data_IF_780706076356
#
_entry.id   IF_780706076356
#
_cell.length_a   1.000
_cell.length_b   1.000
_cell.length_c   1.000
_cell.angle_alpha   90.00
_cell.angle_beta   90.00
_cell.angle_gamma   90.00
#
_symmetry.space_group_name_H-M   'P 1'
#
loop_
_entity.id
_entity.type
_entity.pdbx_description
1 polymer ?
#
# COMPACT_ATOMS: atom_id res chain seq x y z
N UNK A 1 22.26 -24.30 39.78
CA UNK A 1 21.23 -24.39 39.12
C UNK A 1 19.97 -23.02 38.48
N UNK A 2 20.66 -22.13 38.18
CA UNK A 2 19.89 -21.19 37.28
C UNK A 2 19.32 -21.46 36.10
N UNK A 3 18.14 -21.97 36.39
CA UNK A 3 17.47 -21.96 35.19
C UNK A 3 16.15 -21.69 35.25
N UNK A 4 15.44 -21.36 36.58
CA UNK A 4 14.06 -22.34 36.85
C UNK A 4 13.21 -20.72 37.12
N UNK A 5 14.15 -19.31 36.87
CA UNK A 5 12.82 -18.46 37.87
C UNK A 5 13.10 -16.94 36.84
N UNK A 6 13.12 -16.95 35.33
CA UNK A 6 12.59 -16.48 34.29
C UNK A 6 10.73 -16.55 33.91
N UNK A 7 10.11 -17.14 34.53
CA UNK A 7 9.19 -17.62 34.44
C UNK A 7 7.63 -15.75 34.35
N UNK A 8 8.65 -15.32 33.71
CA UNK A 8 8.26 -13.26 34.09
C UNK A 8 6.96 -13.63 33.29
N UNK A 9 5.83 -13.44 33.67
CA UNK A 9 4.86 -13.37 33.06
C UNK A 9 5.21 -12.37 31.63
N UNK A 10 4.96 -12.87 30.74
CA UNK A 10 4.97 -11.68 29.48
C UNK A 10 3.98 -11.30 29.25
N UNK A 11 3.47 -9.84 29.51
CA UNK A 11 2.21 -9.04 29.45
C UNK A 11 2.19 -8.68 27.71
N UNK A 12 0.85 -8.30 27.25
CA UNK A 12 0.77 -7.56 26.14
C UNK A 12 1.98 -6.77 25.78
N UNK A 13 2.58 -5.67 26.31
CA UNK A 13 3.79 -5.06 26.21
C UNK A 13 5.09 -5.94 25.69
N UNK A 14 5.23 -6.93 26.50
CA UNK A 14 6.27 -8.08 26.13
C UNK A 14 5.95 -8.47 24.65
N UNK A 15 5.24 -8.79 24.22
CA UNK A 15 4.66 -9.26 22.69
C UNK A 15 4.87 -8.10 22.28
N UNK A 16 4.43 -7.12 22.13
CA UNK A 16 4.71 -5.81 21.40
C UNK A 16 5.86 -5.07 20.82
N UNK A 17 6.61 -5.35 22.42
CA UNK A 17 8.17 -5.53 22.58
C UNK A 17 8.73 -6.03 21.71
N UNK A 18 8.47 -7.22 21.40
CA UNK A 18 9.37 -8.37 21.04
C UNK A 18 9.18 -8.29 19.26
N UNK A 19 7.60 -8.00 18.98
CA UNK A 19 7.34 -7.94 17.85
C UNK A 19 8.47 -6.32 16.91
N UNK A 20 8.35 -5.49 18.26
CA UNK A 20 9.62 -4.31 17.63
C UNK A 20 10.60 -4.68 17.71
N UNK A 21 11.22 -5.55 18.57
CA UNK A 21 12.72 -5.66 19.14
C UNK A 21 13.01 -7.10 18.02
N UNK A 22 12.04 -8.16 17.94
CA UNK A 22 12.41 -9.12 17.00
C UNK A 22 11.64 -9.15 16.11
N UNK A 23 11.20 -7.68 15.22
CA UNK A 23 10.59 -8.29 13.93
C UNK A 23 11.02 -8.66 13.01
N UNK A 24 10.04 -9.88 12.17
CA UNK A 24 10.22 -11.11 11.44
C UNK A 24 10.45 -10.69 10.51
N UNK A 25 11.79 -11.58 9.63
CA UNK A 25 12.26 -11.02 8.64
C UNK A 25 11.37 -11.30 7.84
N UNK A 26 10.45 -12.75 7.78
CA UNK A 26 9.88 -13.39 6.49
C UNK A 26 8.43 -13.53 7.39
N UNK A 27 7.29 -14.31 6.37
CA UNK A 27 6.30 -13.93 6.92
C UNK A 27 6.10 -15.49 7.88
N UNK A 28 6.69 -16.69 7.59
CA UNK A 28 6.43 -17.59 8.20
C UNK A 28 6.99 -17.20 9.87
N UNK A 29 8.17 -17.20 9.72
CA UNK A 29 8.52 -16.40 11.35
C UNK A 29 7.74 -15.72 11.86
N UNK A 30 6.94 -14.57 11.37
CA UNK A 30 5.99 -13.73 12.02
C UNK A 30 4.34 -14.77 12.49
N UNK A 31 4.35 -15.79 11.28
CA UNK A 31 3.13 -16.72 11.51
C UNK A 31 3.53 -17.69 13.05
N UNK A 32 4.34 -18.02 13.02
CA UNK A 32 5.06 -19.44 13.99
C UNK A 32 4.92 -18.18 15.32
N UNK A 33 5.32 -16.72 15.33
CA UNK A 33 4.94 -15.94 16.58
C UNK A 33 3.80 -15.59 17.02
N UNK A 34 3.01 -15.73 15.98
CA UNK A 34 1.30 -15.30 16.43
C UNK A 34 0.72 -16.64 17.31
N UNK A 35 1.27 -17.81 16.55
CA UNK A 35 0.54 -18.72 16.87
C UNK A 35 1.11 -18.99 18.34
N UNK A 36 2.41 -18.73 18.35
CA UNK A 36 3.15 -18.65 20.26
C UNK A 36 2.03 -17.73 20.72
N UNK A 37 2.11 -16.75 20.75
CA UNK A 37 0.95 -15.81 21.54
C UNK A 37 -0.15 -16.06 21.72
N UNK A 38 -0.88 -17.11 20.58
CA UNK A 38 -2.38 -17.46 20.87
C UNK A 38 -1.82 -18.94 22.29
N UNK A 39 -1.12 -19.50 21.57
CA UNK A 39 -0.82 -20.84 22.59
C UNK A 39 -0.47 -20.38 24.09
N UNK A 40 0.29 -18.91 23.95
CA UNK A 40 0.49 -18.47 25.72
C UNK A 40 -0.84 -18.24 25.66
N UNK A 41 -2.03 -18.00 25.66
CA UNK A 41 -3.14 -17.08 25.42
C UNK A 41 -3.06 -15.69 25.70
N UNK A 42 -2.05 -14.98 24.37
CA UNK A 42 -1.62 -13.87 24.77
C UNK A 42 -3.05 -13.42 23.12
N UNK A 43 -3.92 -12.42 23.06
CA UNK A 43 -4.62 -11.94 22.29
C UNK A 43 -3.57 -11.27 21.34
N UNK A 44 -3.46 -11.40 20.19
CA UNK A 44 -2.97 -10.52 19.28
C UNK A 44 -3.86 -9.31 18.66
N UNK A 45 -2.77 -8.15 18.82
CA UNK A 45 -3.44 -6.34 18.45
C UNK A 45 -3.20 -6.13 17.03
N UNK A 46 -4.05 -5.00 16.85
CA UNK A 46 -3.78 -4.62 15.26
C UNK A 46 -2.17 -4.16 14.64
N UNK A 47 -0.93 -4.23 15.76
CA UNK A 47 -0.14 -3.95 15.60
C UNK A 47 0.85 -5.17 15.20
N UNK A 48 0.33 -6.12 16.21
CA UNK A 48 0.75 -7.95 15.54
C UNK A 48 0.42 -8.25 14.42
N UNK A 49 -0.87 -7.54 13.99
CA UNK A 49 -1.78 -7.92 12.49
C UNK A 49 -0.92 -7.12 11.51
N UNK A 50 -1.13 -5.98 11.73
CA UNK A 50 0.18 -4.63 10.72
C UNK A 50 0.93 -5.36 10.42
N UNK A 51 2.41 -5.80 11.42
CA UNK A 51 3.22 -6.13 11.16
C UNK A 51 3.52 -7.50 9.90
N UNK A 52 2.48 -8.28 10.50
CA UNK A 52 2.52 -9.38 9.43
C UNK A 52 1.73 -8.99 8.07
N UNK A 53 1.20 -8.31 8.11
CA UNK A 53 0.14 -7.14 6.90
C UNK A 53 1.05 -6.86 5.97
N UNK A 54 2.53 -6.10 6.55
CA UNK A 54 3.58 -5.28 6.38
C UNK A 54 4.88 -6.10 5.17
N UNK A 55 4.49 -7.89 6.26
CA UNK A 55 5.72 -8.82 5.78
C UNK A 55 5.08 -9.57 3.85
N UNK A 56 3.65 -9.15 4.49
CA UNK A 56 2.97 -10.00 3.26
C UNK A 56 2.72 -8.87 1.86
N UNK A 57 2.68 -7.74 1.93
CA UNK A 57 3.01 -6.72 1.01
C UNK A 57 4.34 -6.60 0.60
N UNK A 58 5.49 -6.51 1.71
CA UNK A 58 6.93 -7.47 0.83
C UNK A 58 6.99 -8.69 -0.28
N UNK A 59 6.59 -9.96 0.29
CA UNK A 59 6.38 -10.56 -0.49
C UNK A 59 5.25 -11.26 -1.07
N UNK A 60 4.64 -10.49 -1.57
CA UNK A 60 3.53 -10.44 -2.24
C UNK A 60 2.52 -11.53 -2.14
N UNK A 61 2.20 -11.59 -0.69
CA UNK A 61 1.16 -12.45 -0.08
C UNK A 61 0.12 -12.01 -0.42
N UNK A 62 -0.95 -11.86 -0.97
CA UNK A 62 -2.13 -11.49 -0.73
C UNK A 62 -3.38 -12.35 -0.37
N UNK A 63 -2.98 -13.58 -0.54
CA UNK A 63 -4.14 -14.61 0.18
C UNK A 63 -4.05 -14.86 1.23
N UNK A 64 -3.02 -14.63 2.11
CA UNK A 64 -2.55 -14.57 3.38
C UNK A 64 -2.82 -13.20 3.80
N UNK A 65 -2.34 -12.00 3.20
CA UNK A 65 -2.89 -10.69 3.88
C UNK A 65 -4.67 -11.16 3.89
N UNK A 66 -5.32 -11.16 3.29
CA UNK A 66 -6.60 -11.60 3.35
C UNK A 66 -7.17 -12.69 4.48
N UNK A 67 -6.21 -13.55 4.73
CA UNK A 67 -7.05 -14.68 5.74
C UNK A 67 -6.31 -13.49 7.05
N UNK A 68 -5.40 -12.74 7.21
CA UNK A 68 -5.49 -11.84 8.25
C UNK A 68 -6.36 -10.66 8.52
N UNK A 69 -6.41 -10.53 7.14
CA UNK A 69 -7.94 -9.34 7.41
C UNK A 69 -9.05 -9.60 8.34
N UNK A 70 -9.42 -10.94 7.48
CA UNK A 70 -10.91 -11.84 8.34
C UNK A 70 -10.03 -12.09 9.72
N UNK A 71 -9.20 -12.69 9.82
CA UNK A 71 -8.77 -13.32 10.95
C UNK A 71 -8.73 -11.61 11.90
N UNK A 72 -8.39 -10.74 11.71
CA UNK A 72 -8.56 -9.42 12.69
C UNK A 72 -9.95 -9.11 12.76
N UNK A 73 -10.91 -9.23 11.85
CA UNK A 73 -12.15 -8.52 11.89
C UNK A 73 -13.32 -9.57 12.96
N UNK A 74 -12.83 -10.95 12.65
CA UNK A 74 -13.39 -12.16 13.48
C UNK A 74 -13.26 -11.58 14.89
N UNK A 75 -11.57 -11.37 15.43
CA UNK A 75 -11.30 -11.09 16.74
C UNK A 75 -11.83 -9.43 16.95
N UNK A 76 -12.46 -8.97 16.61
CA UNK A 76 -13.47 -7.19 16.55
C UNK A 76 -12.02 -6.65 17.22
N UNK A 77 -10.74 -6.53 15.83
CA UNK A 77 -10.22 -5.36 16.01
C UNK A 77 -10.49 -4.70 14.84
N UNK A 78 -10.03 -3.41 14.65
CA UNK A 78 -10.57 -2.50 13.56
C UNK A 78 -9.53 -2.29 12.42
N UNK A 79 -9.41 -2.81 11.08
CA UNK A 79 -8.60 -2.50 10.30
C UNK A 79 -8.44 -0.84 9.95
N UNK A 80 -7.51 -0.68 9.75
CA UNK A 80 -6.95 0.68 9.45
C UNK A 80 -6.67 0.71 7.93
N UNK A 81 -5.99 1.80 7.97
CA UNK A 81 -5.54 2.67 6.18
C UNK A 81 -3.96 1.46 5.73
N UNK A 82 -3.71 1.18 6.97
CA UNK A 82 -2.18 0.57 6.77
C UNK A 82 -2.73 -0.73 6.53
N UNK A 83 -3.71 -1.52 7.43
CA UNK A 83 -4.20 -2.82 7.09
C UNK A 83 -4.38 -2.32 5.38
N UNK A 84 -5.35 -1.85 4.96
CA UNK A 84 -5.93 -1.75 3.53
C UNK A 84 -4.96 -1.76 2.41
N UNK A 85 -3.75 -0.73 2.68
CA UNK A 85 -2.86 -0.47 2.31
C UNK A 85 -1.68 -1.63 1.82
N UNK A 86 -1.37 -2.14 3.03
CA UNK A 86 -0.82 -3.58 2.82
C UNK A 86 -1.50 -4.38 1.48
N UNK A 87 -2.71 -4.76 2.00
CA UNK A 87 -2.82 -5.68 1.46
C UNK A 87 -3.10 -5.43 -0.37
N UNK A 88 -3.43 -4.16 -0.66
CA UNK A 88 -3.72 -3.85 -1.98
C UNK A 88 -1.92 -3.75 -2.43
N UNK A 89 -0.66 -3.28 -2.04
CA UNK A 89 0.55 -3.94 -2.48
C UNK A 89 0.72 -5.32 -2.25
N UNK A 90 0.13 -5.78 -1.00
CA UNK A 90 0.75 -7.12 -1.80
C UNK A 90 0.07 -8.03 -2.73
N UNK A 91 -1.28 -7.54 -3.23
CA UNK A 91 -2.10 -8.28 -4.28
C UNK A 91 -1.24 -7.56 -5.55
N UNK A 92 -0.39 -5.88 -5.62
CA UNK A 92 -0.01 -5.47 -6.59
C UNK A 92 1.62 -6.49 -6.85
N UNK A 93 2.20 -6.70 -5.61
CA UNK A 93 3.30 -7.35 -6.21
C UNK A 93 2.83 -8.70 -6.36
N UNK A 94 1.95 -9.58 -6.51
CA UNK A 94 1.64 -10.89 -6.79
C UNK A 94 0.86 -10.88 -8.35
N UNK A 95 0.68 -9.19 -8.78
CA UNK A 95 -0.12 -9.47 -10.07
C UNK A 95 -1.29 -8.87 -9.77
N UNK A 96 -1.53 -9.40 -9.04
CA UNK A 96 -3.51 -9.38 -8.82
C UNK A 96 -3.89 -8.47 -9.10
N UNK A 97 -3.95 -7.35 -9.79
CA UNK A 97 -3.53 -6.01 -10.01
C UNK A 97 -5.63 -5.83 -10.11
N UNK A 98 -6.46 -6.58 -11.06
CA UNK A 98 -7.97 -6.42 -10.70
C UNK A 98 -8.62 -6.39 -9.42
N UNK A 99 -7.77 -7.11 -8.76
CA UNK A 99 -8.26 -7.54 -7.10
C UNK A 99 -8.31 -6.33 -6.34
N UNK A 100 -6.68 -5.83 -6.91
CA UNK A 100 -6.19 -4.52 -6.17
C UNK A 100 -7.03 -3.41 -6.28
N UNK A 101 -7.63 -2.82 -7.80
CA UNK A 101 -8.22 -1.89 -8.17
C UNK A 101 -10.28 -2.13 -7.73
N UNK A 102 -10.16 -3.56 -7.78
CA UNK A 102 -11.83 -3.77 -6.94
C UNK A 102 -11.88 -3.53 -5.03
N UNK A 103 -10.57 -4.09 -4.37
CA UNK A 103 -10.64 -3.30 -3.32
C UNK A 103 -9.99 -1.91 -2.73
N UNK A 104 -9.92 -1.16 -3.72
CA UNK A 104 -9.42 0.17 -3.58
C UNK A 104 -11.03 1.16 -3.60
N UNK A 105 -11.83 0.27 -4.73
CA UNK A 105 -12.98 1.02 -5.49
C UNK A 105 -14.05 0.93 -4.09
N UNK A 106 -14.20 -0.11 -3.44
CA UNK A 106 -14.57 -0.49 -2.55
C UNK A 106 -14.82 0.46 -0.95
N UNK A 107 -13.52 0.58 -1.24
CA UNK A 107 -12.89 1.48 -0.03
C UNK A 107 -13.12 2.75 -0.13
N UNK A 108 -12.72 3.19 -1.45
CA UNK A 108 -13.25 4.59 -2.29
C UNK A 108 -14.58 5.17 -1.76
N UNK A 109 -15.88 4.41 -1.84
CA UNK A 109 -16.96 4.40 -1.92
C UNK A 109 -17.33 4.82 0.55
N UNK A 110 -16.46 3.77 0.94
CA UNK A 110 -16.56 3.52 2.45
C UNK A 110 -16.11 4.65 3.40
N UNK A 111 -14.45 4.82 2.47
CA UNK A 111 -13.66 5.44 3.60
C UNK A 111 -13.14 6.52 3.20
N UNK A 112 -12.65 7.58 3.99
CA UNK A 112 -11.54 8.74 3.59
C UNK A 112 -10.47 8.28 3.05
N UNK A 113 -10.08 7.56 1.81
CA UNK A 113 -9.06 7.23 0.82
C UNK A 113 -8.39 8.22 1.23
N UNK A 114 -6.23 7.82 1.74
CA UNK A 114 -5.16 8.69 1.86
C UNK A 114 -4.61 8.91 0.79
N UNK A 115 -3.26 9.39 1.09
CA UNK A 115 -2.13 9.33 -0.14
C UNK A 115 -1.52 8.26 -0.52
N UNK A 116 -1.58 7.60 0.37
CA UNK A 116 -0.98 5.98 0.02
C UNK A 116 -1.70 5.02 -0.39
N UNK A 117 -2.79 5.03 -0.26
CA UNK A 117 -3.40 4.13 -1.21
C UNK A 117 -3.97 4.76 -2.91
N UNK A 118 -4.03 5.96 -2.63
CA UNK A 118 -3.60 6.06 -4.36
C UNK A 118 -2.40 6.14 -4.95
N UNK A 119 -1.08 5.75 -4.10
CA UNK A 119 -0.03 5.91 -4.92
C UNK A 119 0.36 4.60 -5.28
N UNK A 120 -0.15 3.21 -4.56
CA UNK A 120 -0.36 2.40 -4.94
C UNK A 120 -1.08 1.62 -6.19
N UNK A 121 -2.13 2.44 -5.80
CA UNK A 121 -3.26 1.55 -6.97
C UNK A 121 -2.92 2.91 -8.44
N UNK A 122 -2.22 4.11 -8.33
CA UNK A 122 -1.38 4.61 -9.28
C UNK A 122 -0.47 3.54 -10.61
N UNK A 123 0.58 3.07 -9.23
CA UNK A 123 1.19 2.16 -10.26
C UNK A 123 0.69 0.64 -10.34
N UNK A 124 -0.05 0.33 -9.48
CA UNK A 124 -0.83 -0.66 -10.01
C UNK A 124 -1.33 -0.83 -11.69
N UNK A 125 -2.33 0.52 -11.77
CA UNK A 125 -3.12 1.00 -12.79
C UNK A 125 -2.30 1.13 -14.33
N UNK A 126 -1.06 1.64 -14.01
CA UNK A 126 -0.11 1.93 -14.98
C UNK A 126 0.39 0.15 -15.66
N UNK A 127 0.71 -0.84 -14.46
CA UNK A 127 1.09 -2.28 -14.92
C UNK A 127 -0.19 -3.02 -16.11
N UNK A 128 -1.37 -2.67 -15.70
CA UNK A 128 -2.31 -3.03 -16.55
C UNK A 128 -2.67 -2.06 -17.76
N UNK A 129 -1.84 -1.34 -18.07
CA UNK A 129 -2.24 -0.17 -19.33
C UNK A 129 -3.46 0.21 -19.07
N UNK A 130 -4.14 0.40 -17.73
CA UNK A 130 -5.16 1.11 -17.16
C UNK A 130 -5.01 2.92 -16.27
N UNK A 131 -4.06 3.48 -17.21
CA UNK A 131 -3.97 4.66 -16.68
C UNK A 131 -5.06 5.31 -16.98
N UNK A 132 -5.96 5.32 -17.49
CA UNK A 132 -7.21 6.18 -17.93
C UNK A 132 -7.84 6.42 -16.63
N UNK A 133 -8.18 4.80 -15.91
CA UNK A 133 -8.95 4.88 -14.61
C UNK A 133 -7.36 5.40 -13.23
N UNK A 134 -6.41 5.42 -13.71
CA UNK A 134 -5.15 5.98 -12.40
C UNK A 134 -5.51 7.52 -12.65
N UNK A 135 -5.89 8.14 -13.47
CA UNK A 135 -5.93 9.41 -13.97
C UNK A 135 -7.66 9.95 -13.33
N UNK A 136 -8.15 8.89 -13.63
CA UNK A 136 -9.62 9.22 -12.68
C UNK A 136 -9.71 9.15 -11.67
N UNK A 137 -9.01 8.20 -10.63
CA UNK A 137 -8.94 8.23 -9.09
C UNK A 137 -8.06 9.26 -9.10
N UNK A 138 -7.08 9.87 -9.25
CA UNK A 138 -6.15 11.14 -8.93
C UNK A 138 -7.65 12.19 -9.29
N UNK A 139 -8.02 12.47 -10.44
CA UNK A 139 -8.80 13.80 -10.26
C UNK A 139 -10.01 13.99 -9.29
N UNK A 140 -10.68 12.37 -8.86
CA UNK A 140 -11.63 12.55 -8.05
C UNK A 140 -11.18 12.85 -6.74
N UNK A 141 -9.57 12.20 -6.43
CA UNK A 141 -9.47 12.78 -5.02
C UNK A 141 -9.11 14.34 -4.82
N UNK A 142 -8.62 14.64 -6.17
CA UNK A 142 -8.01 16.59 -6.46
C UNK A 142 -9.48 16.78 -5.59
N UNK A 143 -10.65 16.41 -5.79
CA UNK A 143 -11.98 17.51 -6.13
C UNK A 143 -12.29 16.98 -4.54
N UNK A 144 -12.29 16.73 -3.53
CA UNK A 144 -11.98 16.12 -2.52
C UNK A 144 -11.04 17.06 -1.30
N UNK A 145 -10.40 18.42 -1.71
CA UNK A 145 -9.48 19.58 -1.24
C UNK A 145 -8.01 18.48 -1.35
N UNK A 146 -8.15 17.30 -1.90
CA UNK A 146 -6.40 17.02 -1.90
C UNK A 146 -5.96 17.73 -2.65
N UNK A 147 -4.42 17.96 -2.81
CA UNK A 147 -3.58 18.63 -3.70
C UNK A 147 -3.20 17.62 -4.24
N UNK A 148 -2.87 16.53 -5.48
CA UNK A 148 -1.87 15.68 -5.76
C UNK A 148 -0.30 16.18 -5.99
N UNK A 149 0.49 15.55 -5.58
CA UNK A 149 1.99 15.26 -5.49
C UNK A 149 3.02 14.80 -6.86
N UNK A 150 3.35 15.50 -7.74
CA UNK A 150 4.75 14.90 -8.52
C UNK A 150 4.87 13.41 -8.54
N UNK A 151 4.73 12.88 -7.20
CA UNK A 151 5.20 11.48 -7.14
C UNK A 151 4.26 10.61 -7.28
N UNK A 152 2.84 11.07 -7.62
CA UNK A 152 2.10 9.97 -7.66
C UNK A 152 1.86 9.55 -9.44
N UNK A 153 2.43 10.32 -9.83
CA UNK A 153 2.64 10.76 -11.27
C UNK A 153 3.85 9.91 -12.02
N UNK A 154 4.87 9.58 -11.07
CA UNK A 154 6.00 8.90 -11.66
C UNK A 154 5.95 7.73 -12.32
N UNK A 155 4.99 6.99 -11.83
CA UNK A 155 4.36 5.46 -12.42
C UNK A 155 4.39 5.75 -13.96
N UNK A 156 3.39 6.77 -14.27
CA UNK A 156 2.73 6.85 -14.98
C UNK A 156 3.77 7.61 -16.14
N UNK A 157 4.08 8.65 -15.83
CA UNK A 157 5.52 9.35 -16.58
C UNK A 157 6.35 8.29 -17.32
N UNK A 158 6.50 7.50 -16.79
CA UNK A 158 7.33 6.07 -17.52
C UNK A 158 6.97 5.69 -18.80
N UNK A 159 5.64 5.72 -18.58
CA UNK A 159 5.01 5.15 -20.01
C UNK A 159 4.72 6.03 -20.85
N UNK A 160 5.48 5.99 -21.75
CA UNK A 160 5.06 6.77 -22.82
C UNK A 160 3.85 7.30 -23.39
N UNK A 161 3.37 6.20 -23.77
CA UNK A 161 1.88 6.06 -24.60
C UNK A 161 0.46 7.21 -23.64
N UNK A 162 0.93 7.23 -22.74
CA UNK A 162 -0.03 8.05 -21.80
C UNK A 162 0.43 9.44 -21.29
N UNK A 163 1.33 10.01 -21.88
CA UNK A 163 2.50 11.21 -21.13
C UNK A 163 1.91 12.49 -21.45
N UNK A 164 0.80 12.68 -22.51
CA UNK A 164 0.31 13.92 -22.59
C UNK A 164 -1.05 13.86 -21.95
N UNK A 165 -1.80 12.55 -21.49
CA UNK A 165 -2.58 12.81 -20.88
C UNK A 165 -2.23 13.45 -19.01
N UNK A 166 -1.44 12.32 -18.89
CA UNK A 166 -0.62 12.70 -17.55
C UNK A 166 -0.15 14.45 -17.39
N UNK A 167 0.44 14.83 -18.44
CA UNK A 167 0.65 16.14 -18.42
C UNK A 167 -0.40 17.23 -18.11
N UNK A 168 -1.09 17.17 -19.18
CA UNK A 168 -2.63 17.73 -19.01
C UNK A 168 -3.39 17.55 -17.62
N UNK A 169 -3.08 16.58 -17.10
CA UNK A 169 -3.89 16.11 -15.57
C UNK A 169 -2.77 17.17 -14.74
N UNK A 170 -1.28 16.84 -14.76
CA UNK A 170 -0.53 17.79 -14.16
C UNK A 170 -0.92 18.82 -13.71
N UNK A 171 -1.00 19.68 -14.82
CA UNK A 171 -1.34 20.82 -15.21
C UNK A 171 -3.11 21.63 -14.69
N UNK A 172 -3.38 20.62 -14.94
CA UNK A 172 -5.29 20.66 -14.11
C UNK A 172 -5.12 21.17 -12.74
N UNK A 173 -4.04 20.02 -12.42
CA UNK A 173 -3.87 20.55 -10.57
C UNK A 173 -2.83 21.76 -10.12
N UNK A 174 -1.99 22.29 -11.10
CA UNK A 174 -1.23 23.13 -10.88
C UNK A 174 0.25 22.75 -10.72
N UNK A 175 0.57 21.46 -11.08
CA UNK A 175 1.99 20.72 -10.16
C UNK A 175 2.83 21.10 -11.73
N UNK A 176 3.51 21.84 -11.44
CA UNK A 176 4.82 22.12 -12.95
C UNK A 176 5.76 20.63 -12.33
N UNK A 177 6.01 20.55 -13.64
CA UNK A 177 7.11 19.97 -14.17
C UNK A 177 8.65 20.76 -14.14
N UNK A 178 9.85 20.58 -13.98
CA UNK A 178 10.81 20.89 -13.99
C UNK A 178 11.18 20.56 -15.67
N UNK A 179 11.47 21.69 -16.55
CA UNK A 179 11.35 21.45 -18.32
C UNK A 179 12.37 20.74 -17.95
N UNK A 180 13.65 20.27 -17.56
CA UNK A 180 14.62 19.17 -18.00
C UNK A 180 13.90 17.55 -17.52
N UNK A 181 13.32 17.50 -17.23
CA UNK A 181 12.52 16.21 -16.77
C UNK A 181 11.48 15.93 -17.72
N UNK A 182 10.23 16.89 -18.40
CA UNK A 182 9.62 16.83 -19.15
C UNK A 182 10.42 16.54 -20.49
N UNK A 183 11.46 17.50 -20.99
CA UNK A 183 12.43 17.13 -22.08
C UNK A 183 12.67 15.64 -22.12
N UNK A 184 13.95 15.21 -20.96
CA UNK A 184 13.98 13.76 -20.94
C UNK A 184 13.01 12.92 -20.86
N UNK A 185 11.58 12.90 -20.54
CA UNK A 185 10.72 12.27 -20.91
C UNK A 185 9.80 11.96 -21.95
N UNK A 186 9.53 13.57 -22.74
CA UNK A 186 9.63 13.51 -24.76
C UNK A 186 10.80 13.32 -25.17
N UNK A 187 11.83 12.89 -25.00
CA UNK A 187 12.89 12.68 -25.91
C UNK A 187 13.17 11.58 -26.13
N UNK A 188 12.28 10.44 -25.68
CA UNK A 188 11.86 9.22 -26.32
C UNK A 188 10.61 8.58 -26.59
N UNK A 189 9.74 10.16 -27.24
CA UNK A 189 8.77 10.02 -28.06
C UNK A 189 8.78 11.15 -29.01
N UNK A 190 9.32 10.74 -30.22
CA UNK A 190 9.75 12.18 -31.54
C UNK A 190 7.92 12.52 -31.66
N UNK A 191 7.89 13.45 -30.20
CA UNK A 191 6.76 14.54 -30.73
C UNK A 191 6.81 15.32 -29.81
N UNK A 192 8.06 16.93 -30.68
CA UNK A 192 8.16 18.04 -30.12
C UNK A 192 7.35 18.73 -31.28
N UNK A 193 5.76 19.50 -30.68
CA UNK A 193 5.79 21.12 -30.79
C UNK A 193 4.19 20.87 -30.12
N UNK A 194 4.21 21.61 -29.37
CA UNK A 194 3.25 22.98 -28.37
C UNK A 194 3.31 22.89 -26.90
N UNK A 195 4.41 23.47 -26.51
CA UNK A 195 4.63 24.36 -25.37
C UNK A 195 5.47 25.80 -25.74
N UNK A 196 4.39 26.42 -25.67
CA UNK A 196 4.56 28.36 -25.71
C UNK A 196 3.46 28.91 -24.97
#
# INVERSE_FOLDING_TARGET
>A
KMMVEAKTKRNKYSYTAAFKANVPQDFEGGLSMLEAMQREGITPDMVTINSLLGLCAKSGLWRESIGLLESSQRSQLSPDTFTYTSIISAMHRAGEWDRALTLFDSLSRELKVNHPLVTVVTEASNRIHQWARALDYIDNFAEKQWRPQISLYHPLLESSIVLQDVVKNMQKHGIRMDAQRVVMVLNNIHVVSQWQ
#
